data_IF_757578145406
#
_entry.id   IF_757578145406
#
_cell.length_a   1.000
_cell.length_b   1.000
_cell.length_c   1.000
_cell.angle_alpha   90.00
_cell.angle_beta   90.00
_cell.angle_gamma   90.00
#
_symmetry.space_group_name_H-M   'P 1'
#
loop_
_entity.id
_entity.type
_entity.pdbx_description
1 polymer ?
#
# COMPACT_ATOMS: atom_id res chain seq x y z
N UNK A 1 23.05 -24.57 10.44
CA UNK A 1 21.88 -25.92 9.83
C UNK A 1 21.41 -26.03 11.06
N UNK A 2 21.65 -26.60 12.31
CA UNK A 2 21.00 -27.22 13.53
C UNK A 2 19.77 -26.31 14.10
N UNK A 3 20.02 -24.97 14.16
CA UNK A 3 18.99 -23.96 14.71
C UNK A 3 17.88 -23.92 13.46
N UNK A 4 17.91 -24.30 12.47
CA UNK A 4 16.74 -24.21 11.08
C UNK A 4 16.11 -25.36 11.38
N UNK A 5 16.74 -26.65 11.92
CA UNK A 5 15.78 -27.48 12.10
C UNK A 5 14.96 -27.71 13.19
N UNK A 6 15.96 -27.03 14.32
CA UNK A 6 15.26 -27.07 15.68
C UNK A 6 13.90 -25.83 15.52
N UNK A 7 14.15 -24.95 14.76
CA UNK A 7 12.70 -23.64 14.26
C UNK A 7 11.87 -24.24 13.58
N UNK A 8 12.25 -25.23 12.69
CA UNK A 8 10.91 -26.18 11.87
C UNK A 8 10.61 -26.85 12.39
N UNK A 9 11.05 -27.54 13.76
CA UNK A 9 10.21 -28.71 14.46
C UNK A 9 9.15 -27.92 15.39
N UNK A 10 9.45 -27.02 16.14
CA UNK A 10 9.01 -25.84 16.69
C UNK A 10 7.65 -25.23 16.21
N UNK A 11 7.81 -24.75 14.68
CA UNK A 11 6.75 -24.33 14.02
C UNK A 11 5.79 -26.22 13.54
N UNK A 12 5.91 -27.15 13.48
CA UNK A 12 5.51 -28.23 13.27
C UNK A 12 4.80 -28.86 14.34
N UNK A 13 4.96 -28.39 15.47
CA UNK A 13 4.68 -29.03 17.24
C UNK A 13 3.58 -27.61 17.02
N UNK A 14 3.82 -26.47 16.62
CA UNK A 14 2.67 -25.49 16.96
C UNK A 14 1.67 -25.75 16.11
N UNK A 15 1.43 -26.23 15.24
CA UNK A 15 0.93 -26.24 13.71
C UNK A 15 0.90 -24.57 13.35
N UNK A 16 2.27 -24.00 13.10
CA UNK A 16 2.32 -22.63 12.25
C UNK A 16 3.08 -22.50 11.27
N UNK A 17 3.28 -24.41 10.68
CA UNK A 17 4.23 -24.16 9.57
C UNK A 17 3.10 -24.61 8.42
N UNK A 18 3.04 -23.43 7.66
CA UNK A 18 1.86 -23.57 6.51
C UNK A 18 1.93 -24.72 5.48
N UNK A 19 0.36 -25.13 5.23
CA UNK A 19 0.18 -26.19 4.20
C UNK A 19 0.46 -25.47 2.84
N UNK A 20 1.17 -25.64 1.88
CA UNK A 20 0.87 -25.54 0.63
C UNK A 20 0.04 -25.90 -0.29
N UNK A 21 -1.34 -25.16 -0.59
CA UNK A 21 -2.56 -25.89 -1.36
C UNK A 21 -1.98 -25.43 -2.94
N UNK A 22 -1.30 -26.37 -3.62
CA UNK A 22 -0.90 -26.33 -5.04
C UNK A 22 -2.19 -26.37 -6.43
N UNK A 23 -2.83 -25.26 -6.76
CA UNK A 23 -3.97 -24.78 -7.62
C UNK A 23 -3.03 -25.84 -8.88
N UNK A 24 -3.51 -27.02 -9.87
CA UNK A 24 -3.66 -27.94 -10.64
C UNK A 24 -4.33 -27.67 -11.85
N UNK A 25 -5.10 -26.89 -11.93
CA UNK A 25 -6.01 -27.01 -13.28
C UNK A 25 -6.55 -25.62 -13.22
N UNK A 26 -7.36 -24.90 -14.68
CA UNK A 26 -7.89 -23.85 -14.42
C UNK A 26 -6.60 -22.45 -14.16
N UNK A 27 -7.86 -21.40 -14.53
CA UNK A 27 -6.66 -20.08 -13.64
C UNK A 27 -7.16 -20.00 -12.65
N UNK A 28 -6.28 -19.59 -11.30
CA UNK A 28 -6.57 -19.91 -10.15
C UNK A 28 -6.91 -18.31 -9.87
N UNK A 29 -7.49 -17.29 -10.46
CA UNK A 29 -8.08 -16.28 -10.69
C UNK A 29 -9.69 -16.50 -10.99
N UNK A 30 -9.92 -17.53 -11.34
CA UNK A 30 -11.39 -17.79 -11.70
C UNK A 30 -12.04 -18.32 -10.46
N UNK A 31 -13.70 -17.99 -10.54
CA UNK A 31 -14.33 -18.45 -9.14
C UNK A 31 -14.23 -20.24 -8.97
N UNK A 32 -13.98 -20.92 -10.00
CA UNK A 32 -13.53 -22.09 -10.32
C UNK A 32 -12.64 -22.96 -11.02
N UNK A 33 -11.78 -23.29 -10.15
CA UNK A 33 -10.01 -23.98 -10.39
C UNK A 33 -10.06 -25.38 -9.37
N UNK A 34 -9.11 -26.22 -9.60
CA UNK A 34 -8.21 -27.09 -9.46
C UNK A 34 -7.69 -27.36 -8.30
N UNK A 35 -7.46 -27.69 -7.06
CA UNK A 35 -6.62 -27.72 -5.97
C UNK A 35 -6.51 -29.18 -5.61
N UNK A 36 -5.08 -30.04 -5.87
CA UNK A 36 -4.67 -30.56 -5.33
C UNK A 36 -5.87 -32.07 -5.84
N UNK A 37 -6.28 -31.86 -7.49
CA UNK A 37 -7.09 -32.80 -7.62
C UNK A 37 -8.46 -32.83 -7.94
N UNK A 38 -8.95 -31.42 -7.10
CA UNK A 38 -10.44 -31.32 -7.15
C UNK A 38 -10.82 -29.98 -7.51
N UNK A 39 -12.11 -29.97 -7.77
CA UNK A 39 -12.92 -29.04 -8.46
C UNK A 39 -13.49 -27.97 -7.17
N UNK A 40 -12.99 -26.74 -6.71
CA UNK A 40 -13.18 -26.10 -5.68
C UNK A 40 -14.10 -24.98 -6.41
N UNK A 41 -14.62 -24.30 -5.44
CA UNK A 41 -15.33 -22.35 -5.57
C UNK A 41 -14.15 -21.84 -4.55
N UNK A 42 -13.74 -20.48 -5.49
CA UNK A 42 -12.60 -19.67 -4.52
C UNK A 42 -13.46 -19.03 -3.81
N UNK A 43 -13.38 -18.10 -2.83
CA UNK A 43 -13.65 -17.20 -1.71
C UNK A 43 -13.08 -16.74 -1.11
N UNK A 44 -11.19 -16.62 -1.38
CA UNK A 44 -10.40 -16.36 -0.72
C UNK A 44 -9.46 -15.31 -1.90
N UNK A 45 -9.73 -15.15 -2.66
CA UNK A 45 -8.72 -14.73 -3.83
C UNK A 45 -9.39 -13.14 -3.36
N UNK A 46 -8.36 -12.80 -3.92
CA UNK A 46 -8.06 -10.81 -4.23
C UNK A 46 -8.21 -9.96 -5.18
N UNK A 47 -8.49 -11.14 -6.59
CA UNK A 47 -9.38 -10.43 -7.80
C UNK A 47 -10.73 -10.15 -7.51
N UNK A 48 -11.29 -9.04 -6.82
CA UNK A 48 -12.68 -8.41 -6.50
C UNK A 48 -13.36 -8.42 -7.44
N UNK A 49 -13.13 -8.01 -8.64
CA UNK A 49 -13.61 -7.44 -9.73
C UNK A 49 -13.82 -8.60 -11.13
N UNK A 50 -13.15 -9.80 -10.81
CA UNK A 50 -12.60 -10.46 -11.70
C UNK A 50 -11.83 -10.17 -13.06
N UNK A 51 -11.18 -9.03 -13.02
CA UNK A 51 -10.44 -8.68 -14.13
C UNK A 51 -8.98 -9.23 -14.01
N UNK A 52 -8.95 -9.74 -13.72
CA UNK A 52 -7.26 -10.81 -14.00
C UNK A 52 -7.48 -12.08 -15.24
N UNK A 53 -9.38 -11.95 -15.07
CA UNK A 53 -9.57 -12.95 -16.45
C UNK A 53 -10.26 -12.64 -17.20
N UNK A 54 -10.23 -11.29 -17.36
CA UNK A 54 -10.97 -10.43 -18.70
C UNK A 54 -10.29 -10.41 -19.78
N UNK A 55 -11.13 -10.45 -21.22
CA UNK A 55 -10.13 -10.85 -22.54
C UNK A 55 -10.02 -9.34 -22.37
N UNK A 56 -10.39 -8.49 -22.62
CA UNK A 56 -9.88 -7.11 -22.98
C UNK A 56 -8.41 -6.64 -22.05
N UNK A 57 -8.22 -6.97 -20.88
CA UNK A 57 -7.15 -6.80 -20.01
C UNK A 57 -6.35 -7.90 -20.74
N UNK A 58 -6.18 -9.13 -20.98
CA UNK A 58 -5.16 -9.93 -21.74
C UNK A 58 -5.18 -9.42 -22.75
N UNK A 59 -5.93 -8.94 -24.13
CA UNK A 59 -5.48 -8.26 -25.00
C UNK A 59 -4.53 -7.61 -25.01
N UNK A 60 -5.05 -6.36 -23.91
CA UNK A 60 -4.02 -5.43 -23.82
C UNK A 60 -2.61 -5.31 -23.22
N UNK A 61 -2.38 -6.77 -22.55
CA UNK A 61 -1.34 -7.04 -22.15
C UNK A 61 -0.37 -7.91 -23.36
N UNK A 62 -0.92 -8.61 -24.48
CA UNK A 62 -0.64 -9.14 -25.20
C UNK A 62 -0.17 -8.12 -26.49
N UNK A 63 -0.51 -7.08 -26.51
CA UNK A 63 -0.33 -6.01 -27.24
C UNK A 63 0.78 -4.96 -26.66
N UNK A 64 0.72 -5.26 -25.40
CA UNK A 64 1.96 -4.33 -24.30
C UNK A 64 3.23 -5.26 -24.84
N UNK A 65 3.01 -6.40 -24.53
CA UNK A 65 4.06 -7.61 -24.73
C UNK A 65 4.88 -6.96 -26.76
N UNK A 66 3.82 -7.45 -27.51
CA UNK A 66 4.18 -6.95 -28.75
C UNK A 66 4.81 -5.67 -29.42
N UNK A 67 4.32 -4.57 -28.57
CA UNK A 67 5.08 -2.81 -28.56
C UNK A 67 6.28 -2.74 -27.78
N UNK A 68 6.41 -3.14 -26.76
CA UNK A 68 7.16 -2.68 -25.84
C UNK A 68 7.97 -3.88 -25.01
N UNK A 69 8.03 -5.07 -25.24
CA UNK A 69 8.60 -6.23 -25.15
C UNK A 69 8.22 -6.92 -23.34
N UNK A 70 8.70 -7.68 -22.89
CA UNK A 70 8.26 -8.05 -21.85
C UNK A 70 8.86 -7.17 -20.40
N UNK A 71 10.30 -6.26 -20.61
CA UNK A 71 10.72 -5.82 -19.60
C UNK A 71 11.81 -4.98 -20.00
N UNK A 72 12.11 -3.53 -19.60
CA UNK A 72 12.98 -2.93 -20.19
C UNK A 72 13.98 -2.82 -19.73
N UNK A 73 14.56 -3.70 -18.63
CA UNK A 73 15.74 -4.34 -18.48
C UNK A 73 17.05 -3.22 -18.25
N UNK A 74 16.08 -2.03 -17.57
CA UNK A 74 16.72 -0.62 -17.16
C UNK A 74 16.27 -0.01 -16.15
N UNK A 75 17.32 0.65 -15.13
CA UNK A 75 16.69 1.16 -14.10
C UNK A 75 15.52 2.79 -14.52
N UNK A 76 15.03 3.08 -13.57
CA UNK A 76 13.96 4.52 -13.86
C UNK A 76 14.87 5.07 -14.03
N UNK A 77 15.91 5.87 -13.97
CA UNK A 77 16.59 7.21 -14.15
C UNK A 77 17.48 6.55 -15.04
N UNK A 78 17.89 5.87 -15.96
CA UNK A 78 18.49 5.40 -16.82
C UNK A 78 17.71 4.97 -18.60
N UNK A 79 17.22 3.99 -18.48
CA UNK A 79 16.77 3.36 -19.65
C UNK A 79 15.30 2.60 -19.47
N UNK A 80 14.86 2.08 -18.09
CA UNK A 80 13.79 1.88 -17.53
C UNK A 80 12.64 2.42 -17.69
N UNK A 81 12.35 3.61 -18.24
CA UNK A 81 11.33 4.34 -18.25
C UNK A 81 10.38 4.42 -19.54
N UNK A 82 9.33 3.48 -19.84
CA UNK A 82 8.98 3.26 -20.95
C UNK A 82 7.69 4.09 -21.10
N UNK A 83 7.30 5.09 -22.45
CA UNK A 83 5.76 5.94 -22.44
C UNK A 83 4.97 5.17 -21.71
N UNK A 84 4.93 3.83 -21.65
CA UNK A 84 3.54 3.49 -21.05
C UNK A 84 3.16 3.58 -19.58
N UNK A 85 4.43 3.75 -19.18
CA UNK A 85 4.96 3.63 -17.31
C UNK A 85 4.24 5.27 -16.80
N UNK A 86 4.59 6.27 -18.26
CA UNK A 86 4.13 7.79 -17.81
C UNK A 86 2.77 7.63 -17.95
N UNK A 87 2.22 7.30 -19.12
CA UNK A 87 0.87 6.86 -19.07
C UNK A 87 0.13 6.52 -18.01
N UNK A 88 0.53 5.26 -17.76
CA UNK A 88 -0.14 4.45 -16.12
C UNK A 88 -0.07 5.51 -15.04
N UNK A 89 1.52 6.19 -14.79
CA UNK A 89 0.96 6.80 -13.93
C UNK A 89 0.30 8.25 -14.05
N UNK A 90 -0.23 8.60 -14.87
CA UNK A 90 -1.25 9.91 -15.35
C UNK A 90 -2.28 9.11 -15.14
N UNK A 91 -2.66 8.18 -15.68
CA UNK A 91 -4.14 7.67 -15.59
C UNK A 91 -4.92 7.19 -14.17
N UNK A 92 -3.77 6.84 -13.14
CA UNK A 92 -4.04 6.19 -12.31
C UNK A 92 -4.10 7.67 -11.67
N UNK A 93 -3.12 8.95 -11.63
CA UNK A 93 -3.29 9.59 -10.77
C UNK A 93 -5.04 10.72 -11.00
N UNK A 94 -4.89 11.38 -12.07
CA UNK A 94 -6.38 10.94 -12.46
C UNK A 94 -7.69 10.07 -12.05
N UNK A 95 -7.57 8.90 -11.90
CA UNK A 95 -8.82 7.55 -11.41
C UNK A 95 -8.87 7.93 -10.22
N UNK A 96 -8.05 8.13 -9.42
CA UNK A 96 -7.85 8.47 -7.74
C UNK A 96 -8.13 10.03 -7.51
N UNK A 97 -7.67 10.74 -8.32
CA UNK A 97 -7.82 12.65 -7.79
C UNK A 97 -6.66 12.56 -7.33
N UNK A 98 -5.60 12.85 -7.85
CA UNK A 98 -3.90 13.11 -7.41
C UNK A 98 -3.57 14.02 -8.57
N UNK A 99 -3.05 14.81 -8.13
CA UNK A 99 -2.07 15.24 -9.29
C UNK A 99 -1.09 14.95 -9.64
N UNK A 100 -0.23 13.58 -9.35
CA UNK A 100 0.92 12.59 -10.06
C UNK A 100 0.62 11.65 -9.38
N UNK A 101 1.57 10.28 -10.11
CA UNK A 101 1.50 9.04 -8.94
C UNK A 101 2.65 8.80 -9.53
N UNK A 102 3.45 7.46 -9.26
CA UNK A 102 4.38 6.47 -9.06
C UNK A 102 4.10 5.52 -9.02
N UNK A 103 4.46 4.83 -10.03
CA UNK A 103 4.43 3.09 -9.85
C UNK A 103 5.47 2.47 -9.51
N UNK A 104 5.32 1.28 -8.56
CA UNK A 104 6.32 0.55 -8.02
C UNK A 104 5.77 -1.09 -8.61
N UNK A 105 6.45 -1.92 -8.18
CA UNK A 105 6.42 -3.61 -8.92
C UNK A 105 5.60 -4.46 -7.94
N UNK A 106 5.43 -3.35 -6.85
CA UNK A 106 3.90 -4.20 -5.58
C UNK A 106 3.91 -3.05 -4.78
N UNK A 107 3.20 -2.44 -4.23
CA UNK A 107 2.56 -1.97 -3.18
C UNK A 107 3.36 -2.03 -1.70
N UNK A 108 3.92 -3.40 -1.65
CA UNK A 108 4.64 -3.96 -0.55
C UNK A 108 5.93 -2.39 -0.62
N UNK A 109 6.81 -2.54 -2.37
CA UNK A 109 7.59 -1.33 -2.35
C UNK A 109 7.07 -0.50 -2.47
N UNK A 110 6.22 -0.25 -2.73
CA UNK A 110 5.39 1.45 -2.83
C UNK A 110 5.23 1.98 -1.01
N UNK A 111 4.80 0.97 -0.43
CA UNK A 111 4.87 1.40 0.96
C UNK A 111 5.98 1.51 1.66
N UNK A 112 6.67 0.61 1.47
CA UNK A 112 8.31 0.71 1.89
C UNK A 112 9.70 1.57 1.12
N UNK A 113 9.49 2.28 0.39
CA UNK A 113 9.46 3.14 -0.28
C UNK A 113 9.18 4.77 0.03
N UNK A 114 7.95 4.64 -0.19
CA UNK A 114 7.73 6.28 0.61
C UNK A 114 7.71 6.55 1.69
N UNK A 115 7.66 5.57 2.79
CA UNK A 115 7.62 6.25 4.04
C UNK A 115 8.27 6.77 4.03
N UNK A 116 10.22 5.30 4.42
CA UNK A 116 10.91 5.96 4.52
C UNK A 116 11.59 7.47 3.77
N UNK A 117 11.06 7.62 2.53
CA UNK A 117 11.52 8.57 1.76
C UNK A 117 11.20 10.13 2.43
N UNK A 118 9.24 9.73 2.48
CA UNK A 118 9.13 11.47 3.01
C UNK A 118 9.38 11.50 4.67
N UNK A 119 9.51 10.75 5.32
CA UNK A 119 9.87 10.72 6.95
C UNK A 119 11.54 11.41 7.34
N UNK A 120 12.18 11.35 6.20
CA UNK A 120 13.84 11.44 6.11
C UNK A 120 14.04 12.60 5.14
N UNK A 121 13.22 13.22 4.12
CA UNK A 121 13.04 14.19 3.61
C UNK A 121 14.42 15.25 4.18
N UNK A 122 15.35 15.09 3.80
CA UNK A 122 16.27 16.74 4.57
C UNK A 122 15.70 18.02 4.09
N UNK A 123 15.46 18.66 5.06
CA UNK A 123 15.41 20.04 5.25
C UNK A 123 16.19 20.84 4.31
N UNK A 124 15.97 21.30 2.75
CA UNK A 124 16.40 22.19 1.94
C UNK A 124 15.83 23.80 2.81
N UNK A 125 16.39 23.80 3.55
CA UNK A 125 16.01 25.12 4.12
C UNK A 125 17.53 26.00 3.76
N UNK A 126 17.50 27.40 3.34
CA UNK A 126 19.20 27.83 3.48
C UNK A 126 19.58 28.21 4.71
N UNK A 127 19.30 27.99 5.74
CA UNK A 127 19.55 27.90 6.73
C UNK A 127 20.10 26.80 7.38
N UNK A 128 19.82 25.34 7.09
CA UNK A 128 20.02 24.62 7.51
C UNK A 128 21.03 23.46 6.73
N UNK A 129 21.72 23.94 5.88
CA UNK A 129 23.00 23.49 5.38
C UNK A 129 23.76 23.71 6.05
N UNK A 130 23.90 24.87 6.94
CA UNK A 130 25.41 24.28 8.35
C UNK A 130 24.49 23.60 9.45
N UNK A 131 23.31 22.91 9.78
CA UNK A 131 23.04 22.11 10.72
C UNK A 131 22.44 20.80 10.50
N UNK A 132 23.45 19.97 10.07
CA UNK A 132 23.22 18.73 9.19
C UNK A 132 23.59 18.00 10.82
N UNK A 133 22.70 18.09 11.78
CA UNK A 133 23.14 17.64 13.11
C UNK A 133 22.13 17.33 14.19
N UNK A 134 21.17 17.73 14.13
CA UNK A 134 20.32 17.22 15.08
C UNK A 134 19.12 16.17 14.94
N UNK A 135 19.01 14.93 16.01
CA UNK A 135 18.30 14.00 15.99
C UNK A 135 16.66 14.42 15.86
N UNK A 136 16.40 15.77 16.42
CA UNK A 136 15.03 16.21 17.12
C UNK A 136 14.50 16.39 15.76
N UNK A 137 14.66 16.10 14.38
CA UNK A 137 13.91 16.96 13.40
C UNK A 137 13.10 15.85 12.39
N UNK A 138 13.24 14.70 12.55
CA UNK A 138 12.80 13.86 11.76
C UNK A 138 11.10 13.55 12.08
N UNK A 139 10.67 13.47 11.18
CA UNK A 139 9.13 13.21 11.56
C UNK A 139 8.89 11.68 12.48
N UNK A 140 7.99 12.29 12.70
CA UNK A 140 7.14 10.70 13.88
C UNK A 140 6.45 10.24 12.64
N UNK A 141 5.99 8.78 13.34
CA UNK A 141 4.67 8.05 12.18
C UNK A 141 3.65 7.83 13.62
N UNK A 142 2.44 8.33 13.17
CA UNK A 142 2.12 7.63 13.84
C UNK A 142 0.87 6.12 12.93
N UNK A 143 1.04 4.36 13.78
CA UNK A 143 0.00 3.90 12.39
C UNK A 143 -0.49 3.63 13.51
N UNK A 144 -1.90 3.11 12.46
CA UNK A 144 -3.20 2.29 13.14
C UNK A 144 -2.30 1.13 13.56
N UNK A 145 -3.12 0.33 14.78
CA UNK A 145 -2.03 -1.02 15.21
C UNK A 145 -2.66 -2.05 13.93
N UNK A 146 -3.66 -1.93 13.55
CA UNK A 146 -4.11 -3.19 12.52
C UNK A 146 -3.28 -2.71 10.85
N UNK A 147 -3.00 -1.57 10.93
CA UNK A 147 -2.48 -1.35 9.26
C UNK A 147 -1.29 -2.65 8.55
N UNK A 148 -2.03 -3.16 7.58
CA UNK A 148 -1.39 -3.70 7.03
C UNK A 148 0.52 -4.27 7.44
N UNK A 149 1.00 -5.63 6.98
CA UNK A 149 2.66 -5.46 7.45
C UNK A 149 3.40 -4.99 6.69
N UNK A 150 2.91 -4.63 5.51
CA UNK A 150 3.99 -3.80 4.34
C UNK A 150 3.95 -2.10 4.64
N UNK A 151 2.75 -1.58 5.20
CA UNK A 151 3.25 -0.40 5.92
C UNK A 151 3.57 -0.22 7.65
N UNK A 152 3.51 -1.32 8.27
CA UNK A 152 4.84 -1.70 9.43
C UNK A 152 5.98 -1.74 9.10
N UNK A 153 6.28 -2.36 7.97
CA UNK A 153 7.81 -2.43 7.03
C UNK A 153 8.39 -1.37 6.70
N UNK A 154 7.21 -0.35 5.96
CA UNK A 154 7.91 0.67 6.04
C UNK A 154 8.39 2.01 6.53
N UNK A 155 7.28 1.49 8.05
CA UNK A 155 7.44 2.15 9.31
C UNK A 155 8.81 1.87 10.08
N UNK A 156 8.96 0.11 10.11
CA UNK A 156 10.62 0.19 10.85
C UNK A 156 11.68 0.30 9.81
N UNK A 157 11.57 0.48 8.57
CA UNK A 157 12.67 1.01 7.40
C UNK A 157 12.74 2.54 7.63
N UNK A 158 11.89 3.29 8.09
CA UNK A 158 12.26 4.35 8.05
C UNK A 158 12.83 5.04 8.97
N UNK A 159 13.42 4.21 10.19
CA UNK A 159 14.31 4.07 11.19
C UNK A 159 14.15 5.84 11.83
N UNK A 160 12.82 5.88 12.09
CA UNK A 160 12.61 7.00 13.02
C UNK A 160 11.46 6.74 14.14
N UNK A 161 11.14 7.61 14.94
CA UNK A 161 9.85 7.43 15.91
C UNK A 161 9.01 6.92 15.27
N UNK A 162 8.16 5.92 16.10
CA UNK A 162 6.97 5.34 15.47
C UNK A 162 5.87 5.21 16.81
N UNK A 163 4.97 6.26 16.59
CA UNK A 163 3.85 5.71 18.09
C UNK A 163 2.39 5.04 17.22
N UNK A 164 2.41 3.61 17.77
CA UNK A 164 1.21 2.98 17.56
C UNK A 164 0.11 3.49 18.31
N UNK A 165 -1.32 3.66 17.21
CA UNK A 165 -2.60 4.25 17.98
C UNK A 165 -3.66 3.30 17.57
N UNK A 166 -4.59 2.72 18.42
CA UNK A 166 -5.56 1.71 18.91
C UNK A 166 -6.29 1.98 17.70
N UNK A 167 -6.78 0.90 17.05
CA UNK A 167 -7.43 0.38 16.29
C UNK A 167 -8.41 1.74 15.52
N UNK A 168 -8.72 2.29 14.45
CA UNK A 168 -9.53 3.80 14.13
C UNK A 168 -10.09 4.26 15.46
N UNK A 169 -9.25 4.22 16.83
CA UNK A 169 -9.41 4.96 17.68
C UNK A 169 -8.69 6.71 17.50
N UNK A 170 -9.77 7.59 17.13
CA UNK A 170 -9.56 8.99 16.82
C UNK A 170 -8.84 9.53 18.43
N UNK A 171 -9.36 9.42 19.45
CA UNK A 171 -8.95 10.35 20.77
C UNK A 171 -7.55 9.80 21.39
N UNK A 172 -7.47 8.30 21.24
CA UNK A 172 -5.90 7.94 21.52
C UNK A 172 -5.02 8.58 20.35
N UNK A 173 -5.04 8.73 19.02
CA UNK A 173 -4.55 9.65 18.04
C UNK A 173 -4.49 10.78 18.51
N UNK A 174 -5.16 11.48 18.81
CA UNK A 174 -5.08 12.92 19.10
C UNK A 174 -4.59 12.65 20.21
N UNK A 175 -4.80 12.26 21.37
CA UNK A 175 -3.34 12.11 22.99
C UNK A 175 -2.10 12.39 22.08
N UNK A 176 -1.66 11.15 21.42
CA UNK A 176 -0.58 11.03 21.02
C UNK A 176 0.09 12.30 20.15
N UNK A 177 -0.79 12.34 18.95
CA UNK A 177 -0.21 14.24 18.41
C UNK A 177 0.09 15.22 19.76
N UNK A 178 -1.19 15.62 20.34
CA UNK A 178 -0.92 16.33 21.20
C UNK A 178 0.25 16.58 22.41
N UNK A 179 0.93 15.43 22.22
CA UNK A 179 1.97 14.79 23.21
C UNK A 179 3.24 15.35 22.30
N UNK A 180 3.34 15.66 21.03
CA UNK A 180 4.19 15.46 19.60
C UNK A 180 3.82 16.98 19.15
N UNK A 181 3.73 17.94 19.53
CA UNK A 181 3.37 19.14 18.90
C UNK A 181 4.36 19.72 17.45
N UNK A 182 5.51 19.91 18.73
CA UNK A 182 6.66 20.32 17.82
C UNK A 182 7.30 19.47 16.78
N UNK A 183 7.12 18.66 16.34
CA UNK A 183 7.65 17.60 15.38
C UNK A 183 6.97 17.69 14.12
N UNK A 184 7.51 17.26 13.27
CA UNK A 184 6.42 17.04 11.66
C UNK A 184 5.82 15.42 12.09
N UNK A 185 4.60 15.40 10.97
CA UNK A 185 4.01 13.88 11.49
C UNK A 185 3.50 13.90 10.60
N UNK A 186 3.35 11.80 10.41
CA UNK A 186 2.67 11.20 9.56
C UNK A 186 1.72 10.41 9.86
N UNK A 187 0.92 10.85 9.70
CA UNK A 187 -0.36 9.57 10.57
C UNK A 187 -0.55 8.29 9.20
N UNK A 188 -0.69 7.24 9.55
CA UNK A 188 -0.64 6.08 8.14
C UNK A 188 -1.79 5.36 8.79
N UNK A 189 -2.37 5.03 7.66
CA UNK A 189 -3.71 3.98 7.96
C UNK A 189 -4.03 3.59 6.86
N UNK A 190 -4.60 1.98 6.74
CA UNK A 190 -5.26 1.17 5.62
C UNK A 190 -6.56 2.06 5.92
N UNK A 191 -6.99 2.06 4.34
CA UNK A 191 -8.36 2.62 4.24
C UNK A 191 -9.30 1.43 4.23
N UNK A 192 -8.80 -0.03 4.29
CA UNK A 192 -10.02 -0.87 4.55
C UNK A 192 -8.73 -1.90 5.00
N UNK A 193 -9.20 -2.37 6.40
CA UNK A 193 -8.42 -2.92 6.88
C UNK A 193 -8.94 -5.07 6.40
N UNK A 194 -7.76 -5.54 5.95
CA UNK A 194 -8.27 -6.90 5.28
C UNK A 194 -8.46 -8.19 5.79
N UNK A 195 -8.55 -7.55 7.49
CA UNK A 195 -9.08 -8.80 8.06
C UNK A 195 -10.44 -8.99 8.47
N UNK A 196 -10.53 -7.59 9.30
CA UNK A 196 -11.75 -7.06 9.19
C UNK A 196 -12.79 -6.84 8.85
N UNK A 197 -12.25 -6.17 7.64
CA UNK A 197 -13.34 -5.25 6.67
C UNK A 197 -13.99 -4.14 6.92
N UNK A 198 -13.35 -3.75 8.05
CA UNK A 198 -13.86 -2.33 8.49
C UNK A 198 -13.13 -1.25 7.63
N UNK A 199 -14.00 0.48 7.81
CA UNK A 199 -13.21 1.03 7.00
C UNK A 199 -12.13 2.28 8.03
N UNK A 200 -11.39 2.89 7.56
CA UNK A 200 -11.30 3.84 8.48
C UNK A 200 -12.00 4.81 8.64
N UNK A 201 -11.88 5.58 9.67
CA UNK A 201 -13.12 6.95 9.79
C UNK A 201 -12.10 8.46 8.75
N UNK A 202 -11.68 7.90 7.83
CA UNK A 202 -10.80 8.68 6.74
C UNK A 202 -11.47 10.20 6.91
N UNK A 203 -12.59 10.74 6.86
CA UNK A 203 -13.23 12.04 6.94
C UNK A 203 -12.50 12.72 8.34
N UNK A 204 -12.65 12.07 9.35
CA UNK A 204 -12.13 12.18 10.99
C UNK A 204 -10.61 12.11 10.80
N UNK A 205 -9.68 11.38 10.02
CA UNK A 205 -8.23 11.60 10.29
C UNK A 205 -7.95 12.33 9.37
N UNK A 206 -8.38 12.72 8.19
CA UNK A 206 -7.94 13.99 7.61
C UNK A 206 -8.59 15.42 8.08
N UNK A 207 -9.92 15.86 8.93
CA UNK A 207 -9.70 16.51 10.03
C UNK A 207 -8.64 16.91 10.82
N UNK A 208 -8.27 15.66 11.44
CA UNK A 208 -7.13 15.90 12.79
C UNK A 208 -6.26 15.76 12.35
N UNK A 209 -5.26 15.59 10.85
CA UNK A 209 -4.05 15.63 10.26
C UNK A 209 -4.62 16.69 9.59
N UNK A 210 -4.92 17.67 9.45
CA UNK A 210 -5.21 19.22 9.26
C UNK A 210 -4.89 20.22 10.38
N UNK A 211 -5.69 19.20 11.26
CA UNK A 211 -5.59 20.53 13.12
C UNK A 211 -4.42 20.35 13.26
N UNK A 212 -3.48 19.15 13.64
CA UNK A 212 -2.40 19.14 14.04
C UNK A 212 -1.27 19.25 13.14
N UNK A 213 -1.41 19.61 12.24
CA UNK A 213 -0.10 19.13 10.98
C UNK A 213 0.45 18.30 10.61
N UNK A 214 -0.09 17.03 10.07
CA UNK A 214 0.13 16.30 10.05
C UNK A 214 -0.29 15.71 8.94
N UNK A 215 1.24 14.85 7.81
CA UNK A 215 0.55 14.51 6.54
C UNK A 215 0.05 13.43 7.16
N UNK A 216 -1.12 12.57 5.64
CA UNK A 216 -2.00 11.61 6.15
C UNK A 216 -1.83 10.85 4.45
N UNK A 217 -1.27 9.49 4.99
CA UNK A 217 -0.61 8.53 4.19
C UNK A 217 -1.64 7.61 4.22
N UNK A 218 -2.96 7.22 3.22
CA UNK A 218 -4.12 6.08 3.47
C UNK A 218 -3.59 4.98 2.70
N UNK A 219 -3.09 3.73 2.79
CA UNK A 219 -3.33 2.62 1.52
C UNK A 219 -4.58 1.94 1.91
N UNK A 220 -4.87 2.11 0.35
CA UNK A 220 -6.24 2.19 -0.07
C UNK A 220 -6.45 0.52 -1.28
N UNK A 221 -5.07 -0.57 -0.76
CA UNK A 221 -4.69 -1.46 -1.24
C UNK A 221 -6.17 -2.25 -1.40
N UNK A 222 -7.46 -2.37 -0.28
CA UNK A 222 -8.31 -3.07 -0.54
C UNK A 222 -9.49 -1.90 -0.90
N UNK A 223 -9.39 -0.87 -1.21
CA UNK A 223 -10.68 -0.04 -1.21
C UNK A 223 -10.75 0.31 -2.83
N UNK A 224 -9.48 0.61 -3.51
CA UNK A 224 -9.23 0.95 -4.99
C UNK A 224 -10.13 -0.12 -5.69
N UNK A 225 -11.04 0.30 -6.68
CA UNK A 225 -11.69 -0.15 -7.00
C UNK A 225 -13.35 -0.88 -6.56
N UNK A 226 -13.25 -0.67 -5.32
CA UNK A 226 -14.41 -1.53 -4.57
C UNK A 226 -15.24 -0.46 -3.85
N UNK A 227 -14.70 0.67 -3.41
CA UNK A 227 -15.09 1.92 -2.89
C UNK A 227 -15.15 3.03 -3.44
N UNK A 228 -16.13 3.70 -3.13
CA UNK A 228 -16.53 5.06 -4.30
C UNK A 228 -17.68 4.99 -5.29
N UNK A 229 -18.40 6.08 -5.95
CA UNK A 229 -19.55 5.53 -6.77
C UNK A 229 -18.49 4.96 -8.25
N UNK A 230 -17.26 5.25 -8.31
CA UNK A 230 -16.71 5.05 -9.37
C UNK A 230 -15.08 4.07 -9.06
N UNK A 231 -15.52 3.47 -7.81
CA UNK A 231 -14.21 2.96 -7.61
C UNK A 231 -12.92 3.38 -6.93
N UNK A 232 -13.12 4.80 -7.14
CA UNK A 232 -11.83 5.77 -6.58
C UNK A 232 -11.39 5.44 -4.91
N UNK A 233 -11.66 4.44 -4.10
CA UNK A 233 -11.37 4.22 -3.08
C UNK A 233 -12.23 4.92 -2.05
N UNK A 234 -10.95 4.85 -1.00
CA UNK A 234 -11.98 5.54 0.81
C UNK A 234 -11.88 7.48 0.40
N UNK A 235 -11.57 8.11 -0.33
CA UNK A 235 -11.56 9.15 -0.31
C UNK A 235 -13.00 9.91 -0.99
N UNK A 236 -13.31 9.28 -2.26
CA UNK A 236 -14.56 9.16 -3.28
C UNK A 236 -15.66 8.59 -2.00
N UNK A 237 -14.99 7.50 -1.34
CA UNK A 237 -16.27 7.13 -0.52
C UNK A 237 -17.17 8.24 0.62
N UNK A 238 -16.16 8.83 1.18
CA UNK A 238 -16.52 9.77 2.22
C UNK A 238 -16.94 11.19 1.35
N UNK A 239 -16.63 11.03 -0.11
CA UNK A 239 -16.49 12.27 -0.56
C UNK A 239 -15.95 13.87 -0.22
N UNK A 240 -14.27 13.34 0.10
CA UNK A 240 -13.85 14.52 0.63
C UNK A 240 -12.67 14.30 -0.82
N UNK A 241 -12.63 16.14 -0.74
CA UNK A 241 -11.69 16.60 -1.93
C UNK A 241 -10.20 17.23 -1.57
N UNK A 242 -10.11 16.48 -0.34
CA UNK A 242 -8.44 17.32 0.19
C UNK A 242 -7.95 16.28 1.27
N UNK A 243 -7.19 16.79 1.80
CA UNK A 243 -6.99 16.14 3.41
C UNK A 243 -5.82 14.80 3.53
N UNK A 244 -6.34 13.97 2.52
CA UNK A 244 -5.29 12.73 2.25
C UNK A 244 -4.21 13.24 1.68
N UNK A 245 -2.95 13.33 1.83
CA UNK A 245 -1.62 14.12 1.46
C UNK A 245 -1.45 12.70 0.63
N UNK A 246 -1.11 11.02 1.02
CA UNK A 246 -0.23 10.51 0.04
C UNK A 246 -1.62 9.58 -0.04
N UNK A 247 -1.57 8.46 -0.99
CA UNK A 247 -2.39 7.06 -1.39
C UNK A 247 -1.91 6.58 -1.79
N UNK A 248 -1.77 5.05 -1.37
CA UNK A 248 -0.59 4.22 -1.60
C UNK A 248 -2.02 3.18 -2.14
N UNK A 249 -1.84 2.64 -3.05
CA UNK A 249 -2.77 0.77 -3.91
C UNK A 249 -1.81 0.27 -4.36
N UNK A 250 -2.60 -1.44 -4.86
CA UNK A 250 -2.32 -1.79 -5.54
C UNK A 250 -3.21 -2.26 -6.88
N UNK A 251 -2.25 -2.48 -7.78
CA UNK A 251 -2.80 -3.28 -8.86
C UNK A 251 -3.52 -4.85 -9.04
N UNK A 252 -2.77 -5.51 -7.94
CA UNK A 252 -2.92 -6.59 -7.87
C UNK A 252 -4.12 -7.49 -6.91
N UNK A 253 -5.12 -6.50 -7.24
CA UNK A 253 -6.42 -7.08 -6.34
C UNK A 253 -7.41 -6.97 -7.15
N UNK A 254 -8.34 -5.64 -7.17
CA UNK A 254 -9.59 -5.61 -7.71
C UNK A 254 -9.40 -4.96 -9.06
N UNK A 255 -8.05 -4.40 -9.35
CA UNK A 255 -7.09 -4.08 -10.93
C UNK A 255 -6.90 -5.10 -11.78
N UNK A 256 -6.90 -6.35 -10.54
CA UNK A 256 -6.33 -7.73 -11.94
C UNK A 256 -5.32 -7.88 -12.22
N UNK A 257 -4.07 -7.23 -11.68
CA UNK A 257 -2.73 -7.48 -12.81
C UNK A 257 -1.81 -7.11 -11.68
N UNK A 258 0.05 -6.99 -11.88
CA UNK A 258 0.62 -7.00 -11.03
C UNK A 258 0.99 -5.49 -10.80
N UNK A 259 1.06 -5.11 -9.27
CA UNK A 259 2.13 -3.59 -9.13
C UNK A 259 1.45 -2.67 -7.76
N UNK A 260 2.18 -1.94 -7.80
CA UNK A 260 1.87 -0.80 -6.71
C UNK A 260 1.93 0.58 -7.37
N UNK A 261 1.09 1.31 -6.97
CA UNK A 261 1.26 2.62 -6.54
C UNK A 261 1.34 3.83 -5.37
#
# INVERSE_FOLDING_TARGET
>A
MQKIIETLKILHERDLYPDINIATGGISSSPVFEVNNKKVLSFNSGNYLGLANNEEVKQAIIEGIKKFGIHPSGSVLISGTLSIHKELEKRIATFIGKEDAMIFTTSTMANMGVIPAIVNLPLVSLFNFFRFRFKSDRTIIFSDEFNHATVIEGCRLAKTEKVVYKHCDLNDLESKLKKNKKRRKLIVSDGIFSMDGDIAPLKDLAALSKQYNALLMIDDAHATGVLGKNGRGTIEHYGISGGVDIVVTTFSKALGVVGGV
#
